data_IF_888653452489
#
_entry.id   IF_888653452489
#
_cell.length_a   1.000
_cell.length_b   1.000
_cell.length_c   1.000
_cell.angle_alpha   90.00
_cell.angle_beta   90.00
_cell.angle_gamma   90.00
#
_symmetry.space_group_name_H-M   'P 1'
#
loop_
_entity.id
_entity.type
_entity.pdbx_description
1 polymer ?
#
# COMPACT_ATOMS: atom_id res chain seq x y z
N UNK A 1 66.18 18.89 40.57
CA UNK A 1 65.77 20.83 41.36
C UNK A 1 64.08 20.08 40.49
N UNK A 2 63.56 20.02 41.31
CA UNK A 2 62.38 20.29 42.00
C UNK A 2 60.78 20.28 41.50
N UNK A 3 60.22 18.95 41.73
CA UNK A 3 59.57 18.92 43.18
C UNK A 3 57.88 19.20 42.50
N UNK A 4 57.08 18.11 42.81
CA UNK A 4 55.20 18.82 42.82
C UNK A 4 55.25 19.82 43.90
N UNK A 5 54.03 20.08 44.15
CA UNK A 5 52.93 19.36 44.69
C UNK A 5 51.50 19.24 43.77
N UNK A 6 50.71 18.18 44.26
CA UNK A 6 49.32 17.63 44.73
C UNK A 6 47.89 19.02 45.42
N UNK A 7 46.69 19.11 44.59
CA UNK A 7 46.03 19.47 45.87
C UNK A 7 45.02 18.87 45.25
N UNK A 8 43.66 18.05 45.73
CA UNK A 8 42.88 17.91 46.23
C UNK A 8 41.42 18.25 46.27
N UNK A 9 40.73 17.45 45.96
CA UNK A 9 39.27 17.40 45.68
C UNK A 9 38.66 18.80 47.17
N UNK A 10 37.04 18.38 46.64
CA UNK A 10 36.46 18.55 47.84
C UNK A 10 34.96 17.46 47.10
N UNK A 11 34.53 16.58 48.05
CA UNK A 11 33.07 16.31 48.04
C UNK A 11 31.92 17.00 47.39
N UNK A 12 31.25 16.76 46.53
CA UNK A 12 29.87 17.08 46.55
C UNK A 12 29.32 15.45 46.43
N UNK A 13 28.44 15.84 47.75
CA UNK A 13 27.68 14.35 47.91
C UNK A 13 26.34 14.17 46.65
N UNK A 14 26.59 13.09 45.97
CA UNK A 14 25.05 12.63 45.33
C UNK A 14 23.93 12.88 45.95
N UNK A 15 23.02 13.33 45.44
CA UNK A 15 21.60 13.59 45.52
C UNK A 15 21.02 12.15 44.56
N UNK A 16 21.12 10.70 45.22
CA UNK A 16 19.96 9.98 44.59
C UNK A 16 18.62 10.59 44.91
N UNK A 17 18.11 11.41 43.62
CA UNK A 17 16.91 11.43 43.56
C UNK A 17 16.05 10.31 41.87
N UNK A 18 15.88 9.14 42.66
CA UNK A 18 14.82 8.91 41.78
C UNK A 18 14.18 9.56 41.08
N UNK A 19 13.70 9.72 39.92
CA UNK A 19 13.16 10.00 39.00
C UNK A 19 12.04 9.23 38.50
N UNK A 20 10.97 9.08 39.15
CA UNK A 20 10.01 8.40 38.89
C UNK A 20 9.54 8.46 37.24
N UNK A 21 9.53 7.51 36.61
CA UNK A 21 9.17 7.37 35.20
C UNK A 21 7.94 7.25 35.45
N UNK A 22 7.04 8.59 35.17
CA UNK A 22 5.63 8.71 34.98
C UNK A 22 5.11 9.72 33.83
N UNK A 23 4.74 9.79 33.03
CA UNK A 23 4.42 10.23 31.76
C UNK A 23 5.23 10.35 31.11
N UNK A 24 5.17 8.84 29.93
CA UNK A 24 5.10 8.67 28.33
C UNK A 24 4.36 9.64 27.91
N UNK A 25 4.64 11.31 27.37
CA UNK A 25 4.31 11.68 26.48
C UNK A 25 3.44 11.12 25.57
N UNK A 26 2.12 10.84 25.29
CA UNK A 26 1.50 9.95 24.61
C UNK A 26 1.58 10.99 23.06
N UNK A 27 2.87 10.67 22.42
CA UNK A 27 2.39 10.75 20.74
C UNK A 27 2.01 9.78 20.55
N UNK A 28 0.80 10.31 20.01
CA UNK A 28 -0.46 9.89 19.10
C UNK A 28 0.74 8.94 17.75
N UNK A 29 0.99 7.53 17.87
CA UNK A 29 2.51 6.71 17.05
C UNK A 29 1.04 6.57 15.96
N UNK A 30 1.83 7.84 14.99
CA UNK A 30 0.91 7.87 13.68
C UNK A 30 1.17 6.24 12.76
N UNK A 31 0.38 5.75 12.38
CA UNK A 31 0.54 4.78 12.03
C UNK A 31 1.02 4.74 10.37
N UNK A 32 2.15 4.35 10.26
CA UNK A 32 2.47 4.28 8.51
C UNK A 32 2.01 3.41 7.62
N UNK A 33 1.13 3.84 6.88
CA UNK A 33 0.71 3.53 5.74
C UNK A 33 1.43 3.31 4.29
N UNK A 34 1.30 1.81 3.86
CA UNK A 34 1.86 1.29 2.87
C UNK A 34 0.36 1.07 1.61
N UNK A 35 0.73 1.50 0.34
CA UNK A 35 -0.16 1.48 -0.76
C UNK A 35 0.43 0.22 -1.87
N UNK A 36 -0.38 -0.55 -1.58
CA UNK A 36 -0.45 -1.68 -2.63
C UNK A 36 -1.45 -1.37 -3.97
N UNK A 37 -1.02 -1.82 -5.25
CA UNK A 37 -2.10 -0.92 -6.11
C UNK A 37 -1.57 -1.97 -7.39
N UNK A 38 -2.96 -2.83 -7.55
CA UNK A 38 -3.15 -4.16 -8.37
C UNK A 38 -3.53 -2.66 -9.91
N UNK A 39 -2.52 -2.95 -10.50
CA UNK A 39 -3.12 -1.94 -12.25
C UNK A 39 -3.60 -2.51 -13.04
N UNK A 40 -4.13 -3.69 -12.62
CA UNK A 40 -5.45 -4.13 -13.27
C UNK A 40 -6.60 -3.15 -13.19
N UNK A 41 -6.63 -2.98 -11.82
CA UNK A 41 -7.51 -1.94 -11.62
C UNK A 41 -7.25 0.01 -11.93
N UNK A 42 -7.20 0.41 -13.08
CA UNK A 42 -6.71 1.30 -13.60
C UNK A 42 -7.20 2.64 -13.31
N UNK A 43 -6.97 3.91 -13.44
CA UNK A 43 -7.14 5.20 -13.15
C UNK A 43 -8.59 5.44 -13.52
N UNK A 44 -9.16 6.28 -13.45
CA UNK A 44 -10.20 6.70 -14.50
C UNK A 44 -9.45 7.39 -15.70
N UNK A 45 -10.22 6.90 -16.93
CA UNK A 45 -9.64 7.55 -18.28
C UNK A 45 -10.03 9.14 -17.91
N UNK A 46 -10.54 9.85 -17.24
CA UNK A 46 -10.70 10.82 -17.25
C UNK A 46 -9.66 11.97 -16.64
N UNK A 47 -9.07 11.57 -15.92
CA UNK A 47 -7.91 12.01 -15.39
C UNK A 47 -6.13 11.91 -15.39
N UNK A 48 -5.17 12.74 -15.94
CA UNK A 48 -3.84 11.93 -15.85
C UNK A 48 -3.80 10.86 -14.79
N UNK A 49 -3.11 9.59 -14.98
CA UNK A 49 -2.41 9.11 -14.51
C UNK A 49 -1.31 9.01 -13.09
N UNK A 50 -0.74 10.19 -13.43
CA UNK A 50 -0.17 11.31 -13.07
C UNK A 50 -0.60 11.76 -11.52
N UNK A 51 -1.68 12.54 -11.98
CA UNK A 51 -2.65 12.91 -10.77
C UNK A 51 -3.50 12.48 -10.24
N UNK A 52 -3.92 10.95 -10.99
CA UNK A 52 -4.35 10.40 -10.25
C UNK A 52 -3.82 9.37 -8.60
N UNK A 53 -2.59 9.07 -9.39
CA UNK A 53 -1.64 8.94 -8.46
C UNK A 53 -1.55 9.50 -7.31
N UNK A 54 -0.72 11.33 -7.61
CA UNK A 54 -1.27 11.90 -6.21
C UNK A 54 -2.40 12.13 -5.60
N UNK A 55 -3.51 12.12 -5.93
CA UNK A 55 -4.54 12.32 -5.26
C UNK A 55 -4.56 11.05 -4.18
N UNK A 56 -4.46 10.09 -4.92
CA UNK A 56 -4.63 8.72 -4.13
C UNK A 56 -3.37 8.72 -2.64
N UNK A 57 -1.95 9.45 -3.10
CA UNK A 57 -1.09 9.53 -2.13
C UNK A 57 -1.51 10.26 -1.28
N UNK A 58 -2.25 11.73 -1.40
CA UNK A 58 -2.88 12.86 -0.74
C UNK A 58 -3.79 11.91 0.32
N UNK A 59 -4.39 10.99 -0.41
CA UNK A 59 -6.11 10.94 0.32
C UNK A 59 -5.14 9.17 1.50
N UNK A 60 -4.15 8.65 0.97
CA UNK A 60 -3.34 7.78 1.63
C UNK A 60 -2.79 8.35 2.64
N UNK A 61 -2.68 9.57 2.74
CA UNK A 61 -1.19 10.18 4.07
C UNK A 61 -2.27 10.84 4.61
N UNK A 62 -3.76 11.04 4.60
CA UNK A 62 -4.38 11.21 5.23
C UNK A 62 -4.83 10.44 6.33
N UNK A 63 -4.55 8.93 6.38
CA UNK A 63 -4.31 8.47 7.32
C UNK A 63 -2.76 7.84 7.96
N UNK A 64 -2.10 8.84 7.43
CA UNK A 64 -0.94 8.63 8.08
C UNK A 64 0.37 8.63 7.42
N UNK A 65 1.80 8.40 7.96
CA UNK A 65 2.82 9.39 7.49
C UNK A 65 3.02 7.85 6.29
N UNK A 66 2.94 7.87 5.07
CA UNK A 66 3.01 7.04 3.81
C UNK A 66 4.86 6.35 3.58
N UNK A 67 4.78 5.30 4.04
CA UNK A 67 6.21 4.54 4.01
C UNK A 67 6.54 4.33 2.46
N UNK A 68 5.45 4.42 1.80
CA UNK A 68 6.05 3.55 0.60
C UNK A 68 4.45 3.39 -0.91
N UNK A 69 4.66 3.54 -1.67
CA UNK A 69 3.55 3.07 -2.77
C UNK A 69 3.93 1.92 -4.08
N UNK A 70 3.58 1.30 -3.96
CA UNK A 70 4.09 0.02 -4.95
C UNK A 70 2.92 -0.56 -5.90
N UNK A 71 3.13 -0.23 -7.36
CA UNK A 71 2.06 -0.91 -7.85
C UNK A 71 3.03 -2.30 -8.50
N UNK A 72 1.97 -3.10 -8.88
CA UNK A 72 2.23 -4.49 -9.77
C UNK A 72 1.05 -4.49 -10.98
N UNK A 73 1.92 -4.89 -11.70
CA UNK A 73 1.51 -5.16 -13.55
C UNK A 73 1.68 -5.96 -14.09
N UNK A 74 1.06 -7.05 -14.97
CA UNK A 74 1.69 -7.74 -16.02
C UNK A 74 1.88 -6.60 -17.30
N UNK A 75 3.25 -7.12 -17.75
CA UNK A 75 3.85 -6.45 -19.16
C UNK A 75 2.19 -6.56 -19.98
N UNK A 76 1.16 -7.42 -20.41
CA UNK A 76 -0.04 -6.53 -20.99
C UNK A 76 -0.77 -5.56 -20.40
N UNK A 77 -0.55 -4.62 -19.07
CA UNK A 77 -1.37 -4.07 -18.85
C UNK A 77 -1.04 -3.19 -18.92
N UNK A 78 0.36 -2.92 -19.02
CA UNK A 78 1.25 -1.47 -19.85
C UNK A 78 0.76 -0.93 -21.47
N UNK A 79 0.42 -2.25 -22.13
CA UNK A 79 0.16 -2.26 -23.59
C UNK A 79 -1.39 -1.21 -23.57
N UNK A 80 -2.02 -1.37 -22.77
CA UNK A 80 -3.64 -0.69 -22.95
C UNK A 80 -3.55 0.96 -23.57
N UNK A 81 -3.71 1.51 -24.33
CA UNK A 81 -3.97 2.85 -24.88
C UNK A 81 -4.88 3.56 -24.36
N UNK A 82 -5.43 4.39 -24.26
CA UNK A 82 -6.81 5.51 -23.67
C UNK A 82 -7.56 5.07 -25.46
N UNK A 83 -8.70 5.63 -25.05
CA UNK A 83 -9.44 5.54 -26.05
C UNK A 83 -9.22 6.94 -27.14
N UNK A 84 -8.74 7.84 -26.87
CA UNK A 84 -8.51 8.88 -27.94
C UNK A 84 -7.10 8.18 -28.60
N UNK A 85 -5.95 7.83 -27.91
CA UNK A 85 -4.76 7.30 -28.58
C UNK A 85 -5.37 6.25 -29.40
N UNK A 86 -6.07 5.33 -28.96
CA UNK A 86 -6.45 4.12 -30.17
C UNK A 86 -7.19 4.74 -31.52
N UNK A 87 -8.14 5.97 -30.84
CA UNK A 87 -8.72 6.12 -32.22
C UNK A 87 -7.97 7.08 -32.83
N UNK A 88 -6.92 7.64 -32.45
CA UNK A 88 -5.70 8.53 -33.27
C UNK A 88 -4.76 7.52 -34.00
N UNK A 89 -4.47 6.40 -33.61
CA UNK A 89 -4.09 5.39 -33.89
C UNK A 89 -4.42 4.48 -35.22
N UNK A 90 -5.89 4.17 -34.63
CA UNK A 90 -6.82 3.84 -35.82
C UNK A 90 -7.08 4.09 -37.49
N UNK A 91 -7.31 5.96 -36.88
CA UNK A 91 -7.03 6.38 -38.19
C UNK A 91 -5.89 6.94 -39.06
N UNK A 92 -4.58 6.67 -38.28
CA UNK A 92 -3.15 6.73 -38.58
C UNK A 92 -3.01 5.73 -39.40
N UNK A 93 -3.36 4.58 -39.41
CA UNK A 93 -3.31 3.65 -39.76
C UNK A 93 -3.91 3.14 -40.99
N UNK A 94 -5.23 4.07 -41.16
CA UNK A 94 -6.45 3.85 -42.18
C UNK A 94 -5.76 4.59 -43.56
N UNK A 95 -5.15 5.87 -42.97
CA UNK A 95 -4.32 6.89 -43.92
C UNK A 95 -3.28 6.12 -44.29
N UNK A 96 -2.17 5.26 -43.47
CA UNK A 96 -1.15 4.51 -44.10
C UNK A 96 -2.06 3.42 -44.98
N UNK A 97 -3.17 2.72 -44.77
CA UNK A 97 -3.29 2.35 -46.11
C UNK A 97 -3.89 2.73 -47.26
N UNK A 98 -4.35 3.82 -46.72
CA UNK A 98 -4.75 4.69 -48.50
C UNK A 98 -3.49 5.23 -48.82
N UNK A 99 -2.84 5.49 -48.41
CA UNK A 99 -1.39 6.05 -49.04
C UNK A 99 -0.45 4.46 -50.00
N UNK A 100 -0.81 3.32 -49.02
CA UNK A 100 0.19 2.77 -49.69
C UNK A 100 -0.80 2.22 -50.89
N UNK A 101 -1.99 2.14 -50.87
CA UNK A 101 -3.06 1.97 -51.95
C UNK A 101 -2.67 3.03 -53.34
N UNK A 102 -2.47 4.28 -52.91
CA UNK A 102 -2.57 5.37 -53.73
C UNK A 102 -1.23 6.28 -53.38
N UNK A 103 -0.22 5.78 -53.55
CA UNK A 103 1.21 6.25 -53.94
C UNK A 103 1.08 7.78 -53.83
N UNK A 104 1.50 8.83 -53.13
CA UNK A 104 1.79 10.06 -54.08
C UNK A 104 2.88 10.35 -54.36
N UNK A 105 2.89 11.11 -55.69
CA UNK A 105 3.71 11.39 -56.47
C UNK A 105 4.86 12.20 -55.88
N UNK A 106 4.38 13.02 -55.24
CA UNK A 106 5.23 14.34 -54.40
C UNK A 106 5.67 13.58 -53.00
N UNK A 107 6.77 13.85 -52.59
CA UNK A 107 7.12 13.55 -51.51
C UNK A 107 7.09 14.29 -50.58
N UNK A 108 6.02 13.96 -49.70
CA UNK A 108 5.43 14.86 -48.57
C UNK A 108 6.13 14.54 -47.03
N UNK A 109 7.02 13.46 -46.95
CA UNK A 109 7.48 13.17 -45.54
C UNK A 109 8.58 13.27 -44.87
N UNK A 110 9.11 14.25 -44.14
CA UNK A 110 11.25 14.28 -44.19
C UNK A 110 11.63 13.88 -42.52
N UNK A 111 12.00 13.04 -42.55
CA UNK A 111 12.97 12.48 -41.74
C UNK A 111 13.54 13.64 -40.97
N UNK A 112 13.47 14.21 -39.14
CA UNK A 112 13.72 15.61 -39.12
C UNK A 112 14.86 14.80 -38.30
N UNK A 113 15.61 13.50 -38.72
CA UNK A 113 16.82 13.09 -37.71
C UNK A 113 18.15 13.58 -39.18
N UNK A 114 17.79 13.05 -40.46
CA UNK A 114 18.79 12.71 -41.03
C UNK A 114 18.40 13.82 -42.57
N UNK A 115 17.27 14.32 -42.62
CA UNK A 115 16.37 15.36 -43.36
C UNK A 115 16.33 14.49 -44.75
N UNK A 116 16.36 13.20 -45.08
CA UNK A 116 15.99 11.99 -45.97
C UNK A 116 14.25 12.64 -46.25
N UNK A 117 13.70 12.64 -47.35
CA UNK A 117 12.09 12.85 -47.95
C UNK A 117 11.57 11.49 -47.97
N UNK A 118 10.64 10.94 -48.02
CA UNK A 118 9.86 9.89 -47.98
C UNK A 118 8.69 10.54 -49.00
N UNK A 119 7.61 9.49 -49.69
CA UNK A 119 6.67 9.40 -50.55
C UNK A 119 5.44 8.60 -49.17
N UNK A 120 6.01 8.23 -48.57
CA UNK A 120 5.00 7.38 -47.80
C UNK A 120 5.16 7.19 -46.89
N UNK A 121 4.67 7.77 -45.34
CA UNK A 121 4.54 7.47 -43.96
C UNK A 121 5.15 6.31 -43.48
N UNK A 122 4.74 5.32 -43.85
CA UNK A 122 5.07 4.15 -43.40
C UNK A 122 6.74 3.77 -43.80
N UNK A 123 7.17 4.24 -44.93
CA UNK A 123 8.28 4.37 -45.61
C UNK A 123 9.60 5.05 -44.54
N UNK A 124 9.11 6.16 -44.40
CA UNK A 124 9.66 7.19 -42.97
C UNK A 124 9.68 6.39 -41.86
N UNK A 125 8.37 5.90 -41.33
CA UNK A 125 8.70 4.83 -39.89
C UNK A 125 9.84 3.89 -40.03
N UNK A 126 9.56 2.82 -40.90
CA UNK A 126 10.16 1.88 -41.45
C UNK A 126 11.78 2.50 -41.38
N UNK A 127 12.06 3.62 -42.25
CA UNK A 127 13.37 3.84 -42.30
C UNK A 127 13.82 4.57 -40.65
N UNK A 128 13.22 5.13 -40.01
CA UNK A 128 13.48 5.86 -38.48
C UNK A 128 13.46 4.68 -37.38
N UNK A 129 13.02 3.37 -37.83
CA UNK A 129 13.28 2.33 -36.76
C UNK A 129 14.35 1.55 -37.39
N UNK A 130 14.67 1.30 -38.44
CA UNK A 130 16.14 0.45 -38.78
C UNK A 130 17.10 1.66 -38.75
N UNK A 131 17.48 2.77 -38.91
CA UNK A 131 18.47 3.19 -38.68
C UNK A 131 18.28 4.04 -37.45
N UNK A 132 17.95 4.98 -37.11
CA UNK A 132 17.62 5.88 -35.66
C UNK A 132 17.80 4.97 -34.82
N UNK A 133 16.82 4.32 -34.57
CA UNK A 133 16.67 3.24 -33.20
C UNK A 133 18.14 2.58 -33.30
N UNK A 134 18.09 2.11 -34.33
CA UNK A 134 19.70 1.02 -33.87
C UNK A 134 21.02 2.08 -33.60
N UNK A 135 20.86 3.23 -34.27
CA UNK A 135 22.43 4.56 -33.68
C UNK A 135 21.76 4.62 -32.55
N UNK A 136 20.52 5.11 -32.25
CA UNK A 136 20.18 5.27 -30.51
C UNK A 136 20.66 3.90 -29.38
N UNK A 137 20.66 3.07 -29.84
CA UNK A 137 20.56 1.69 -28.96
C UNK A 137 22.19 1.75 -28.87
N UNK A 138 23.03 1.52 -30.03
CA UNK A 138 24.30 1.81 -30.18
C UNK A 138 24.96 2.97 -29.23
N UNK A 139 24.04 4.19 -29.13
CA UNK A 139 24.64 5.67 -28.13
C UNK A 139 24.15 5.00 -26.84
N UNK A 140 23.72 4.47 -26.58
CA UNK A 140 23.00 3.89 -24.99
C UNK A 140 24.50 2.96 -24.56
N UNK A 141 24.12 1.78 -25.22
CA UNK A 141 25.04 0.79 -24.75
C UNK A 141 26.34 1.29 -24.67
N UNK A 142 27.14 2.58 -25.67
CA UNK A 142 28.06 2.95 -25.60
C UNK A 142 28.23 4.05 -23.72
N UNK A 143 27.30 4.68 -23.49
CA UNK A 143 26.85 5.54 -21.94
C UNK A 143 26.78 4.23 -21.06
N UNK A 144 26.05 2.93 -21.31
CA UNK A 144 25.91 1.88 -19.82
C UNK A 144 27.49 1.21 -19.69
N UNK A 145 28.57 1.06 -21.12
CA UNK A 145 29.60 0.51 -20.62
C UNK A 145 30.57 1.99 -20.02
N UNK A 146 30.41 3.10 -20.15
CA UNK A 146 31.32 3.85 -19.32
C UNK A 146 31.28 4.25 -18.00
N UNK A 147 31.98 4.20 -17.15
CA UNK A 147 31.94 4.42 -15.82
C UNK A 147 32.87 6.05 -15.23
N UNK A 148 32.03 6.20 -14.15
CA UNK A 148 32.48 7.66 -13.80
C UNK A 148 33.01 8.63 -14.78
N UNK A 149 33.60 10.09 -14.60
CA UNK A 149 33.86 10.97 -15.15
C UNK A 149 33.59 11.16 -16.65
N UNK A 150 34.23 9.46 -16.93
CA UNK A 150 33.88 9.05 -18.54
C UNK A 150 32.70 9.03 -19.16
N UNK A 151 31.81 8.67 -18.48
CA UNK A 151 30.68 8.70 -18.68
C UNK A 151 29.48 9.91 -18.56
N UNK A 152 29.79 10.74 -17.75
CA UNK A 152 29.48 12.59 -18.05
C UNK A 152 30.06 13.25 -19.17
N UNK A 153 30.96 12.86 -19.23
CA UNK A 153 31.76 13.54 -20.53
C UNK A 153 31.35 13.09 -21.57
N UNK A 154 30.95 11.92 -21.99
CA UNK A 154 30.18 11.02 -23.13
C UNK A 154 28.59 11.13 -23.26
N UNK A 155 28.21 12.03 -22.25
CA UNK A 155 26.40 12.24 -21.86
C UNK A 155 26.25 13.50 -22.59
N UNK A 156 27.33 14.08 -22.18
CA UNK A 156 27.28 15.26 -22.38
C UNK A 156 27.17 15.66 -23.92
N UNK A 157 28.24 15.35 -24.73
CA UNK A 157 28.77 14.95 -26.01
C UNK A 157 27.84 14.35 -26.63
N UNK A 158 26.66 13.60 -26.42
CA UNK A 158 26.38 12.78 -26.81
C UNK A 158 24.22 13.56 -26.85
N UNK A 159 24.60 14.61 -25.80
CA UNK A 159 22.70 14.97 -25.39
C UNK A 159 21.86 15.90 -26.63
N UNK A 160 22.53 16.53 -27.55
CA UNK A 160 22.22 16.85 -29.00
C UNK A 160 21.24 16.14 -29.82
N UNK A 161 22.44 15.35 -30.07
CA UNK A 161 21.84 13.90 -30.58
C UNK A 161 20.63 13.16 -30.56
N UNK A 162 20.85 12.87 -29.11
CA UNK A 162 19.76 12.20 -28.09
C UNK A 162 18.75 12.80 -28.20
N UNK A 163 18.54 14.58 -28.06
CA UNK A 163 17.39 15.35 -27.61
C UNK A 163 16.63 15.14 -29.05
N UNK A 164 17.62 15.49 -30.55
CA UNK A 164 17.12 15.36 -31.74
C UNK A 164 16.50 14.28 -31.95
N UNK A 165 17.02 12.87 -31.73
CA UNK A 165 16.22 11.85 -32.03
C UNK A 165 14.81 11.67 -31.06
N UNK A 166 14.98 12.13 -29.88
CA UNK A 166 13.58 12.52 -28.90
C UNK A 166 12.24 12.50 -29.60
N UNK A 167 13.17 13.93 -30.10
CA UNK A 167 12.04 14.56 -30.90
C UNK A 167 11.37 14.26 -32.06
N UNK A 168 12.02 13.10 -32.92
CA UNK A 168 11.53 13.07 -34.12
C UNK A 168 10.57 12.03 -33.58
N UNK A 169 11.06 11.28 -32.85
CA UNK A 169 10.54 9.75 -32.38
C UNK A 169 9.20 10.04 -31.80
N UNK A 170 9.00 11.04 -31.42
CA UNK A 170 7.77 11.77 -30.48
C UNK A 170 6.86 11.56 -31.76
N UNK A 171 7.03 12.58 -32.69
CA UNK A 171 6.38 12.20 -33.82
C UNK A 171 6.40 11.59 -35.03
N UNK A 172 7.22 10.70 -34.66
CA UNK A 172 6.78 9.34 -35.75
C UNK A 172 6.54 7.99 -35.55
N UNK A 173 7.19 7.79 -34.15
CA UNK A 173 7.12 6.26 -33.32
C UNK A 173 5.54 6.12 -32.92
N UNK A 174 4.75 7.08 -32.90
CA UNK A 174 3.56 7.19 -31.95
C UNK A 174 2.43 6.34 -32.39
N UNK A 175 1.74 5.11 -31.70
CA UNK A 175 1.64 4.65 -30.67
C UNK A 175 2.26 5.98 -29.26
N UNK A 176 1.69 6.58 -28.76
CA UNK A 176 2.42 6.80 -27.00
C UNK A 176 2.70 5.15 -26.73
N UNK A 177 3.78 4.01 -27.45
CA UNK A 177 3.83 3.23 -26.38
C UNK A 177 3.72 2.60 -24.85
N UNK A 178 2.14 2.14 -24.81
CA UNK A 178 1.67 2.54 -23.43
C UNK A 178 1.60 3.87 -23.50
N UNK A 179 0.48 4.17 -22.52
CA UNK A 179 0.23 5.14 -21.42
C UNK A 179 1.78 4.92 -20.80
N UNK A 180 2.70 6.05 -21.43
CA UNK A 180 3.35 6.20 -20.05
C UNK A 180 3.52 5.73 -18.65
N UNK A 181 2.29 5.10 -17.89
CA UNK A 181 2.16 4.95 -16.68
C UNK A 181 3.00 4.30 -16.00
N UNK A 182 3.37 3.16 -16.48
CA UNK A 182 4.75 3.33 -15.71
C UNK A 182 5.82 4.39 -14.86
N UNK A 183 6.46 5.14 -16.11
CA UNK A 183 6.79 6.30 -15.57
C UNK A 183 6.07 7.61 -15.61
N UNK A 184 5.11 7.82 -15.21
CA UNK A 184 3.95 8.62 -14.89
C UNK A 184 3.56 8.40 -13.52
N UNK A 185 3.41 6.81 -12.90
CA UNK A 185 3.43 6.33 -11.74
C UNK A 185 5.23 6.67 -11.00
N UNK A 186 5.85 6.08 -11.28
CA UNK A 186 7.01 6.69 -10.91
C UNK A 186 7.50 7.96 -10.70
N UNK A 187 6.91 8.63 -11.56
CA UNK A 187 7.17 10.22 -11.59
C UNK A 187 6.50 10.64 -10.48
N UNK A 188 5.18 9.83 -9.83
CA UNK A 188 4.20 10.35 -8.59
C UNK A 188 4.68 9.38 -7.25
N UNK A 189 5.78 8.87 -7.46
CA UNK A 189 6.50 8.52 -6.56
C UNK A 189 6.17 6.71 -6.05
N UNK A 190 5.52 6.40 -7.13
CA UNK A 190 5.19 4.53 -7.06
C UNK A 190 6.24 4.05 -7.84
N UNK A 191 6.47 3.07 -6.84
CA UNK A 191 7.38 2.03 -7.64
C UNK A 191 6.94 1.21 -8.19
N UNK A 192 7.24 1.32 -9.75
CA UNK A 192 5.86 -0.03 -10.35
C UNK A 192 6.68 -1.14 -10.76
N UNK A 193 6.44 -2.27 -10.25
CA UNK A 193 6.91 -3.69 -10.17
C UNK A 193 6.20 -4.33 -11.74
N UNK A 194 6.84 -4.75 -12.70
CA UNK A 194 6.31 -5.51 -13.87
C UNK A 194 6.58 -6.88 -13.56
N UNK A 195 5.83 -8.00 -13.43
CA UNK A 195 5.70 -9.47 -13.51
C UNK A 195 5.39 -10.00 -14.71
N UNK A 196 6.11 -10.81 -14.89
CA UNK A 196 6.03 -11.87 -16.30
C UNK A 196 4.17 -11.93 -16.65
N UNK A 197 3.89 -12.53 -17.81
CA UNK A 197 2.65 -12.62 -18.52
C UNK A 197 2.10 -14.01 -18.32
N UNK A 198 1.68 -14.40 -16.82
CA UNK A 198 1.69 -15.54 -16.60
C UNK A 198 -0.21 -15.20 -15.63
N UNK A 199 -1.22 -15.91 -15.70
CA UNK A 199 -1.89 -15.89 -14.67
C UNK A 199 -1.86 -15.79 -13.60
N UNK A 200 -2.51 -14.87 -12.83
CA UNK A 200 -2.21 -13.93 -11.52
C UNK A 200 -0.64 -13.80 -10.63
N UNK A 201 -0.47 -13.72 -11.52
CA UNK A 201 1.39 -13.39 -11.01
C UNK A 201 1.74 -12.35 -10.43
N UNK A 202 0.85 -11.23 -11.38
CA UNK A 202 0.63 -9.81 -10.68
C UNK A 202 0.38 -9.84 -9.04
N UNK A 203 -1.25 -11.10 -8.80
CA UNK A 203 -1.82 -10.81 -7.59
C UNK A 203 -1.05 -11.68 -6.81
N UNK A 204 -0.29 -12.75 -7.06
CA UNK A 204 0.49 -13.57 -6.09
C UNK A 204 1.91 -12.71 -5.34
N UNK A 205 2.09 -12.05 -6.74
CA UNK A 205 3.42 -11.05 -6.11
C UNK A 205 2.76 -9.95 -4.95
N UNK A 206 2.03 -9.75 -5.30
CA UNK A 206 1.55 -8.10 -4.48
C UNK A 206 0.83 -9.09 -3.31
N UNK A 207 0.15 -9.71 -2.90
CA UNK A 207 -0.07 -10.87 -1.50
C UNK A 207 1.28 -11.01 -1.13
N UNK A 208 1.90 -11.90 -1.72
CA UNK A 208 3.70 -12.52 -1.24
C UNK A 208 4.08 -10.62 -0.26
N UNK A 209 3.89 -9.84 -1.20
CA UNK A 209 4.95 -8.35 -0.66
C UNK A 209 3.87 -7.70 0.25
N UNK A 210 2.51 -8.13 0.51
CA UNK A 210 1.80 -7.85 1.45
C UNK A 210 2.11 -8.66 2.61
N UNK A 211 1.89 -9.62 2.60
CA UNK A 211 2.57 -10.86 3.57
C UNK A 211 3.78 -10.50 4.42
N UNK A 212 4.86 -10.39 3.64
CA UNK A 212 6.55 -9.83 3.82
C UNK A 212 6.22 -8.63 4.54
N UNK A 213 4.88 -7.98 4.15
CA UNK A 213 5.46 -5.63 4.87
C UNK A 213 4.93 -6.24 6.29
N UNK A 214 3.70 -7.11 6.51
CA UNK A 214 3.00 -7.67 7.77
C UNK A 214 3.96 -8.11 8.69
N UNK A 215 4.91 -9.11 8.16
CA UNK A 215 5.92 -9.65 9.17
C UNK A 215 7.07 -8.80 9.60
N UNK A 216 7.27 -7.95 8.62
CA UNK A 216 8.32 -6.69 8.98
C UNK A 216 7.53 -5.84 10.43
N UNK A 217 6.60 -6.02 10.15
CA UNK A 217 5.76 -5.00 11.60
C UNK A 217 5.85 -3.11 11.11
N UNK A 218 6.56 -2.88 10.03
CA UNK A 218 6.74 -1.76 9.37
C UNK A 218 5.75 -0.68 9.77
N UNK A 219 4.63 -1.33 9.40
CA UNK A 219 3.10 -0.62 8.69
C UNK A 219 1.65 -0.70 9.82
N UNK A 220 1.18 0.50 9.62
CA UNK A 220 -0.27 -0.17 10.77
C UNK A 220 -1.81 0.09 9.97
N UNK A 221 -1.08 0.46 8.98
CA UNK A 221 -2.16 0.78 8.07
C UNK A 221 -1.88 0.37 6.58
N UNK A 222 -2.76 -0.49 5.99
CA UNK A 222 -2.72 -0.80 4.90
C UNK A 222 -3.66 -0.69 3.41
N UNK A 223 -3.29 0.28 2.42
CA UNK A 223 -4.24 0.25 1.20
C UNK A 223 -3.84 -0.27 0.30
N UNK A 224 -5.27 -1.16 -0.49
CA UNK A 224 -4.76 -2.22 -1.37
C UNK A 224 -6.21 -1.38 -2.47
N UNK A 225 -5.16 -1.00 -3.76
CA UNK A 225 -6.39 -0.22 -4.87
C UNK A 225 -6.59 -1.86 -5.92
N UNK A 226 -7.50 -2.37 -5.73
CA UNK A 226 -8.29 -3.62 -6.07
C UNK A 226 -9.51 -3.43 -6.39
N UNK A 227 -10.42 -3.85 -7.05
CA UNK A 227 -11.68 -4.84 -7.39
C UNK A 227 -11.90 -6.40 -6.90
N UNK A 228 -10.61 -6.70 -7.03
CA UNK A 228 -10.38 -8.13 -7.10
C UNK A 228 -10.77 -9.01 -6.04
N UNK A 229 -11.56 -9.93 -5.66
CA UNK A 229 -11.74 -10.66 -4.58
C UNK A 229 -10.50 -11.64 -4.09
N UNK A 230 -10.02 -11.82 -4.99
CA UNK A 230 -8.61 -12.59 -4.48
C UNK A 230 -7.40 -12.07 -3.82
N UNK A 231 -7.68 -10.52 -3.09
CA UNK A 231 -6.77 -10.51 -2.06
C UNK A 231 -7.74 -10.22 -1.05
N UNK A 232 -9.48 -10.94 -0.55
CA UNK A 232 -9.57 -11.36 0.86
C UNK A 232 -9.04 -11.78 1.49
N UNK A 233 -8.81 -12.72 1.38
CA UNK A 233 -7.61 -13.81 1.89
C UNK A 233 -6.54 -12.82 3.09
N UNK A 234 -5.87 -11.76 2.35
CA UNK A 234 -4.80 -11.51 2.63
C UNK A 234 -5.39 -10.49 3.39
N UNK A 235 -6.39 -9.34 3.30
CA UNK A 235 -7.22 -8.72 3.99
C UNK A 235 -7.53 -8.76 5.69
N UNK A 236 -7.97 -10.64 5.48
CA UNK A 236 -8.76 -10.83 6.74
C UNK A 236 -7.38 -10.78 7.41
N UNK A 237 -6.27 -11.74 7.02
CA UNK A 237 -5.00 -11.59 7.92
C UNK A 237 -4.52 -10.42 8.08
N UNK A 238 -4.08 -9.34 7.48
CA UNK A 238 -4.03 -7.75 8.44
C UNK A 238 -4.66 -7.41 9.67
N UNK A 239 -6.07 -8.02 9.00
CA UNK A 239 -7.27 -7.49 10.53
C UNK A 239 -6.77 -8.55 11.34
N UNK A 240 -6.36 -9.49 11.39
CA UNK A 240 -5.96 -10.77 12.92
C UNK A 240 -4.78 -10.08 13.13
N UNK A 241 -3.65 -9.43 12.45
CA UNK A 241 -2.39 -8.84 12.69
C UNK A 241 -2.74 -7.38 13.10
N UNK A 242 -4.67 -6.69 13.73
CA UNK A 242 -4.16 -5.49 13.74
C UNK A 242 -3.79 -4.84 12.85
N UNK A 243 -3.79 -4.20 11.47
CA UNK A 243 -3.35 -3.61 10.94
C UNK A 243 -4.59 -3.30 10.24
N UNK A 244 -5.20 -1.80 10.00
CA UNK A 244 -5.98 -1.03 10.04
C UNK A 244 -6.28 -0.90 8.34
N UNK A 245 -7.00 -1.66 7.46
CA UNK A 245 -7.33 -2.26 6.08
C UNK A 245 -8.34 -1.04 5.46
N UNK A 246 -7.82 -0.04 3.97
CA UNK A 246 -8.26 0.54 3.78
C UNK A 246 -8.50 0.26 1.88
N UNK A 247 -9.66 -0.28 1.79
CA UNK A 247 -9.46 -0.39 -0.49
C UNK A 247 -10.22 0.66 -1.05
N UNK A 248 -9.70 0.92 -2.43
CA UNK A 248 -9.83 2.12 -3.44
C UNK A 248 -10.02 0.77 -4.32
N UNK A 249 -11.43 1.57 -4.83
CA UNK A 249 -12.10 0.21 -5.80
C UNK A 249 -12.89 1.08 -6.95
N UNK A 250 -13.68 0.84 -7.55
CA UNK A 250 -14.75 1.17 -8.38
C UNK A 250 -16.03 1.80 -7.92
N UNK A 251 -17.03 2.26 -8.06
CA UNK A 251 -18.43 2.78 -6.97
C UNK A 251 -19.10 1.60 -6.98
N UNK A 252 -18.88 0.20 -6.99
CA UNK A 252 -19.43 -0.86 -6.13
C UNK A 252 -19.16 -1.46 -4.82
N UNK A 253 -20.27 -1.91 -3.97
CA UNK A 253 -20.07 -2.50 -2.90
C UNK A 253 -19.42 -3.70 -2.61
N UNK A 254 -18.10 -4.20 -3.21
CA UNK A 254 -17.44 -5.55 -3.56
C UNK A 254 -17.22 -5.91 -2.29
N UNK A 255 -16.68 -7.20 -2.44
CA UNK A 255 -16.62 -8.26 -0.99
C UNK A 255 -15.67 -7.67 -0.44
N UNK A 256 -14.83 -7.58 -1.01
CA UNK A 256 -13.35 -6.72 -0.78
C UNK A 256 -13.47 -5.39 0.28
N UNK A 257 -14.47 -4.19 -0.56
CA UNK A 257 -14.77 -2.96 0.66
C UNK A 257 -15.51 -3.39 1.52
N UNK A 258 -16.29 -4.36 2.26
CA UNK A 258 -17.07 -4.55 3.13
C UNK A 258 -16.00 -5.63 4.13
N UNK A 259 -15.03 -5.97 3.64
CA UNK A 259 -13.84 -6.27 4.58
C UNK A 259 -13.16 -5.62 5.34
N UNK A 260 -13.29 -4.63 4.74
CA UNK A 260 -12.07 -3.49 5.18
C UNK A 260 -12.96 -2.64 6.07
N UNK A 261 -11.65 -1.74 7.19
CA UNK A 261 -12.30 -0.75 8.24
C UNK A 261 -12.97 0.57 7.51
N UNK A 262 -12.03 0.84 5.93
CA UNK A 262 -12.49 2.14 5.08
C UNK A 262 -12.92 1.58 3.80
N UNK A 263 -13.74 2.17 2.87
CA UNK A 263 -13.57 1.71 1.44
C UNK A 263 -13.68 3.18 0.99
N UNK A 264 -12.76 3.31 -0.04
CA UNK A 264 -13.40 4.44 -1.09
C UNK A 264 -13.12 4.04 -2.30
N UNK A 265 -14.05 4.69 -3.39
CA UNK A 265 -14.38 4.79 -4.84
C UNK A 265 -13.12 5.93 -5.23
N UNK A 266 -12.73 5.53 -6.73
CA UNK A 266 -11.95 6.38 -7.55
C UNK A 266 -12.45 7.55 -8.28
N UNK A 267 -13.78 7.39 -7.78
CA UNK A 267 -14.68 9.21 -8.16
C UNK A 267 -14.24 9.97 -6.27
N UNK A 268 -13.73 9.22 -5.55
CA UNK A 268 -13.58 9.82 -4.20
C UNK A 268 -12.15 10.26 -4.34
N UNK A 269 -11.56 9.37 -5.02
CA UNK A 269 -10.09 9.87 -4.63
C UNK A 269 -9.85 11.28 -6.06
N UNK A 270 -10.86 11.22 -7.00
CA UNK A 270 -10.81 12.28 -7.62
C UNK A 270 -11.30 13.31 -6.97
N UNK A 271 -12.44 13.35 -6.58
CA UNK A 271 -13.39 14.91 -6.04
C UNK A 271 -12.82 15.15 -4.77
N UNK A 272 -11.73 14.31 -4.46
CA UNK A 272 -10.45 14.97 -3.07
C UNK A 272 -11.30 14.29 -2.27
N UNK A 273 -12.87 14.21 -2.09
CA UNK A 273 -13.98 13.90 -0.79
C UNK A 273 -13.06 12.59 0.04
N UNK A 274 -12.37 11.58 -0.19
CA UNK A 274 -11.18 10.52 -0.20
C UNK A 274 -10.88 10.88 1.04
N UNK A 275 -9.92 12.48 0.41
CA UNK A 275 -9.11 13.43 1.84
C UNK A 275 -9.68 13.21 3.33
N UNK A 276 -11.42 13.49 2.67
CA UNK A 276 -12.02 14.02 4.06
C UNK A 276 -12.68 12.83 4.68
N UNK A 277 -12.58 11.92 3.95
CA UNK A 277 -12.91 10.67 4.35
C UNK A 277 -12.67 9.79 5.70
N UNK A 278 -11.01 9.68 4.76
CA UNK A 278 -10.05 9.39 5.68
C UNK A 278 -9.62 10.04 6.42
N UNK A 279 -9.63 11.14 6.89
CA UNK A 279 -9.30 12.02 8.39
C UNK A 279 -10.24 11.18 9.43
N UNK A 280 -11.90 11.67 8.50
CA UNK A 280 -12.98 10.98 9.84
C UNK A 280 -13.24 9.83 10.44
N UNK A 281 -12.63 9.06 9.13
CA UNK A 281 -12.37 7.57 9.43
C UNK A 281 -11.16 6.98 10.48
N UNK A 282 -10.04 7.63 10.33
CA UNK A 282 -8.90 8.18 11.65
C UNK A 282 -9.56 8.22 12.77
N UNK A 283 -10.30 9.67 13.28
CA UNK A 283 -11.01 9.75 13.78
C UNK A 283 -11.66 8.50 14.81
N UNK A 284 -12.63 7.88 13.92
CA UNK A 284 -13.86 6.54 14.33
C UNK A 284 -13.15 5.20 14.79
N UNK A 285 -11.62 5.21 13.78
CA UNK A 285 -10.67 4.12 14.42
C UNK A 285 -10.15 4.73 16.02
N UNK A 286 -9.93 5.91 16.26
CA UNK A 286 -9.17 6.36 17.24
C UNK A 286 -10.00 5.56 18.61
N UNK A 287 -11.52 6.41 18.25
CA UNK A 287 -12.73 6.47 19.26
C UNK A 287 -12.88 4.38 19.50
N UNK A 288 -12.68 3.52 18.38
CA UNK A 288 -12.83 2.63 18.80
C UNK A 288 -11.64 2.02 19.31
N UNK A 289 -10.33 2.29 19.36
CA UNK A 289 -9.43 1.66 19.87
C UNK A 289 -9.74 2.07 20.88
N UNK A 290 -10.00 3.22 21.64
CA UNK A 290 -9.85 3.83 22.90
C UNK A 290 -11.38 3.17 23.77
N UNK A 291 -12.07 2.94 23.12
CA UNK A 291 -13.53 2.38 23.92
C UNK A 291 -13.48 0.80 23.89
N UNK A 292 -12.21 0.25 23.08
CA UNK A 292 -11.87 -1.16 23.43
C UNK A 292 -10.77 -1.01 24.67
N UNK A 293 -10.24 -0.42 24.94
CA UNK A 293 -9.23 -0.09 26.07
C UNK A 293 -9.87 0.14 26.97
N UNK A 294 -11.03 0.56 27.50
CA UNK A 294 -12.19 1.15 28.27
C UNK A 294 -13.18 -0.13 28.27
N UNK A 295 -13.46 -1.19 27.36
CA UNK A 295 -13.90 -2.51 27.79
C UNK A 295 -13.45 -3.07 28.94
N UNK A 296 -14.17 -2.79 30.33
CA UNK A 296 -13.82 -3.62 31.35
C UNK A 296 -14.16 -5.23 31.11
N UNK A 297 -13.13 -6.05 31.22
CA UNK A 297 -13.34 -7.67 31.33
C UNK A 297 -13.62 -8.26 32.84
N UNK A 298 -15.01 -8.18 32.77
CA UNK A 298 -15.02 -8.83 34.29
C UNK A 298 -13.95 -10.25 34.04
N UNK A 299 -13.22 -10.77 34.93
CA UNK A 299 -12.40 -11.64 34.75
C UNK A 299 -12.79 -12.36 36.03
N UNK A 300 -13.68 -13.50 36.14
CA UNK A 300 -14.30 -14.21 37.34
C UNK A 300 -12.86 -14.63 38.29
N UNK A 301 -12.85 -14.15 39.47
CA UNK A 301 -11.62 -15.09 40.03
C UNK A 301 -11.54 -16.23 40.25
N UNK A 302 -10.59 -16.92 39.18
CA UNK A 302 -11.06 -19.15 39.61
C UNK A 302 -10.79 -18.76 41.10
N UNK A 303 -12.10 -18.98 41.74
CA UNK A 303 -12.13 -20.04 43.52
C UNK A 303 -10.81 -21.06 43.25
N UNK A 304 -9.71 -20.61 44.08
CA UNK A 304 -8.73 -22.49 44.11
C UNK A 304 -9.31 -23.03 44.76
N UNK A 305 -9.91 -24.64 44.08
CA UNK A 305 -10.24 -25.25 44.55
C UNK A 305 -8.85 -25.97 45.25
N UNK A 306 -8.16 -25.59 46.44
CA UNK A 306 -8.03 -26.63 46.91
C UNK A 306 -8.87 -27.87 47.61
N UNK A 307 -8.98 -28.82 46.71
CA UNK A 307 -8.96 -30.46 47.09
C UNK A 307 -8.40 -31.56 47.00
N UNK A 308 -7.74 -31.63 47.62
CA UNK A 308 -6.91 -32.72 48.63
C UNK A 308 -6.84 -33.59 47.32
N UNK A 309 -5.58 -34.62 47.53
CA UNK A 309 -4.80 -35.54 46.49
C UNK A 309 -5.34 -36.61 47.73
N UNK A 310 -5.97 -37.27 47.13
CA UNK A 310 -5.96 -38.84 47.41
C UNK A 310 -5.85 -39.95 46.38
N UNK A 311 -4.80 -40.58 46.44
CA UNK A 311 -5.02 -42.32 46.01
C UNK A 311 -6.14 -43.36 47.12
N UNK A 312 -6.75 -43.79 46.58
CA UNK A 312 -7.93 -44.49 47.01
C UNK A 312 -7.32 -46.11 45.59
N UNK A 313 -6.63 -47.00 46.07
CA UNK A 313 -6.43 -47.93 46.32
C UNK A 313 -7.38 -48.62 47.60
N UNK A 314 -8.55 -49.49 47.60
CA UNK A 314 -8.75 -50.54 48.34
C UNK A 314 -10.43 -50.86 48.28
N UNK A 315 -10.29 -52.29 48.06
CA UNK A 315 -12.04 -53.28 48.01
C UNK A 315 -12.32 -53.15 49.17
N UNK A 316 -13.48 -53.93 49.33
CA UNK A 316 -14.29 -54.55 50.41
C UNK A 316 -15.47 -53.83 51.11
N UNK A 317 -16.85 -54.14 51.29
CA UNK A 317 -17.45 -54.66 52.49
C UNK A 317 -18.26 -53.98 53.17
N UNK A 318 -19.69 -54.15 53.28
CA UNK A 318 -21.01 -54.52 54.26
C UNK A 318 -21.58 -53.31 54.78
N UNK A 319 -23.12 -53.32 54.15
CA UNK A 319 -24.11 -53.07 54.92
C UNK A 319 -24.40 -52.21 56.11
N UNK A 320 -25.78 -51.74 56.04
CA UNK A 320 -26.58 -51.64 56.72
C UNK A 320 -26.60 -50.18 57.72
N UNK A 321 -27.86 -49.68 57.51
CA UNK A 321 -29.07 -48.77 58.60
C UNK A 321 -28.69 -47.30 58.61
N UNK A 322 -29.87 -46.73 59.29
CA UNK A 322 -30.01 -45.51 60.13
C UNK A 322 -30.39 -44.39 59.72
N UNK A 323 -31.59 -43.84 59.27
CA UNK A 323 -32.33 -42.79 59.29
C UNK A 323 -32.11 -41.31 59.86
N UNK A 324 -32.29 -40.42 59.03
CA UNK A 324 -33.14 -38.87 59.44
C UNK A 324 -31.92 -38.07 59.77
N UNK A 325 -31.93 -36.76 58.72
CA UNK A 325 -31.32 -35.68 59.15
C UNK A 325 -31.65 -34.57 58.21
N UNK A 326 -32.68 -33.76 58.19
CA UNK A 326 -33.06 -32.09 56.92
C UNK A 326 -32.41 -31.45 57.72
N UNK A 327 -31.61 -30.63 56.48
CA UNK A 327 -31.07 -29.10 57.26
C UNK A 327 -30.77 -28.63 56.22
N UNK A 328 -31.83 -27.20 55.47
CA UNK A 328 -31.50 -26.30 54.61
C UNK A 328 -30.41 -25.86 53.46
N UNK A 329 -31.14 -26.25 52.30
CA UNK A 329 -30.66 -25.13 50.80
C UNK A 329 -30.77 -23.38 51.82
N UNK A 330 -29.94 -23.21 51.92
CA UNK A 330 -29.56 -21.40 52.20
C UNK A 330 -29.56 -21.27 50.82
N UNK A 331 -30.39 -20.94 50.72
CA UNK A 331 -30.84 -19.53 49.46
C UNK A 331 -29.93 -18.55 49.53
N UNK A 332 -28.75 -18.69 48.71
CA UNK A 332 -27.78 -17.37 48.58
C UNK A 332 -28.64 -16.14 47.99
N UNK A 333 -29.07 -15.94 48.10
CA UNK A 333 -29.92 -14.26 47.88
C UNK A 333 -28.46 -13.55 47.52
N UNK A 334 -28.38 -12.86 46.30
CA UNK A 334 -27.47 -12.40 44.99
C UNK A 334 -27.67 -10.85 45.78
N UNK A 335 -26.50 -10.57 45.83
CA UNK A 335 -26.14 -9.79 46.42
C UNK A 335 -26.54 -7.74 46.41
N UNK A 336 -27.19 -8.31 44.96
CA UNK A 336 -27.81 -6.88 44.35
C UNK A 336 -29.56 -6.83 44.79
N UNK A 337 -29.87 -7.67 45.53
CA UNK A 337 -31.44 -7.63 45.81
C UNK A 337 -31.24 -6.77 46.99
N UNK A 338 -31.53 -5.34 47.16
CA UNK A 338 -31.83 -4.60 48.19
C UNK A 338 -32.90 -5.23 48.88
N UNK A 339 -32.86 -5.06 50.08
CA UNK A 339 -33.82 -5.19 51.33
C UNK A 339 -34.67 -3.96 52.02
N UNK A 340 -36.02 -4.19 51.05
CA UNK A 340 -36.87 -3.14 50.72
C UNK A 340 -37.49 -2.63 52.14
N UNK A 341 -37.16 -3.05 53.59
CA UNK A 341 -37.53 -2.48 54.85
C UNK A 341 -37.72 -1.26 55.00
N UNK A 342 -38.50 -0.41 54.96
CA UNK A 342 -38.73 0.79 55.13
C UNK A 342 -39.41 0.82 56.83
N UNK A 343 -39.07 0.53 57.62
CA UNK A 343 -39.64 0.21 58.97
C UNK A 343 -40.72 1.90 59.59
N UNK A 344 -41.88 1.02 59.35
CA UNK A 344 -42.90 1.32 60.27
C UNK A 344 -42.27 3.00 61.17
N UNK A 345 -43.58 3.43 61.97
CA UNK A 345 -44.80 4.17 62.69
C UNK A 345 -44.52 5.45 63.11
N UNK A 346 -45.40 6.11 62.92
CA UNK A 346 -46.30 7.16 63.85
C UNK A 346 -47.68 6.80 63.77
#
# INVERSE_FOLDING_TARGET
MALYPCRLRPSCLLPLLRRNRTLATAASSSRAVAVFWDLDNKPPNTIPPYDAAVRLHLAAASFGPLRFSIAYANHHTFRHLPAPVRAACAERRAADRLEAANPSRVPSYLCRVCGRRFFAHAKLVNHFRQIHEREQEKRLRRIDSATGGRRVRLVAALSLKMEKYKKAARELLTPKVGYGLADELRRAGVVVRTVDDRPEAADRALREHMVETMDRGKVGCLVLVSDDSGFLGVMREARIRCLKTVVVGDEGDGVLKRCADSALSWKDVVSGKAKKEAASAVGRWKDRDLLKKLEWRHMPEEEENESDVFDDDSDAGDEEDGCLGLVGEGDKKPWWKLDSDSNDLH
#
